data_IF_655796060615
#
_entry.id   IF_655796060615
#
_cell.length_a   1.000
_cell.length_b   1.000
_cell.length_c   1.000
_cell.angle_alpha   90.00
_cell.angle_beta   90.00
_cell.angle_gamma   90.00
#
_symmetry.space_group_name_H-M   'P 1'
#
loop_
_entity.id
_entity.type
_entity.pdbx_description
1 polymer ?
#
# COMPACT_ATOMS: atom_id res chain seq x y z
N UNK A 1 26.05 -0.90 -12.61
CA UNK A 1 24.93 -1.05 -11.58
C UNK A 1 24.89 -2.11 -10.64
N UNK A 2 24.53 -2.51 -9.84
CA UNK A 2 24.27 -3.73 -9.09
C UNK A 2 22.56 -4.10 -9.32
N UNK A 3 22.04 -4.68 -9.15
CA UNK A 3 20.40 -5.38 -9.46
C UNK A 3 20.16 -6.65 -8.89
N UNK A 4 19.16 -6.89 -8.36
CA UNK A 4 18.45 -8.37 -8.30
C UNK A 4 17.33 -8.47 -9.57
N UNK A 5 17.81 -9.66 -9.89
CA UNK A 5 16.78 -9.91 -11.23
C UNK A 5 16.35 -11.85 -10.80
N UNK A 6 15.29 -11.88 -11.69
CA UNK A 6 14.54 -13.43 -11.76
C UNK A 6 14.12 -13.74 -13.22
N UNK A 7 14.51 -14.94 -13.96
CA UNK A 7 14.04 -15.45 -15.53
C UNK A 7 13.03 -16.00 -15.36
N UNK A 8 13.14 -17.17 -14.03
CA UNK A 8 12.23 -17.97 -14.03
C UNK A 8 11.02 -17.96 -12.60
N UNK A 9 9.89 -18.20 -13.29
CA UNK A 9 8.77 -17.78 -11.42
C UNK A 9 9.53 -18.90 -10.75
N UNK A 10 9.68 -19.02 -9.34
CA UNK A 10 9.72 -19.57 -8.52
C UNK A 10 9.76 -19.48 -6.62
N UNK A 11 10.19 -20.02 -5.79
CA UNK A 11 10.25 -19.38 -4.58
C UNK A 11 11.47 -18.45 -4.80
N UNK A 12 11.85 -17.73 -3.19
CA UNK A 12 12.73 -16.79 -3.54
C UNK A 12 14.34 -17.09 -4.23
N UNK A 13 14.71 -18.49 -3.83
CA UNK A 13 16.20 -18.67 -4.51
C UNK A 13 16.11 -18.35 -5.78
N UNK A 14 14.87 -18.02 -6.80
CA UNK A 14 15.48 -17.70 -8.21
C UNK A 14 15.67 -16.57 -8.12
N UNK A 15 15.87 -15.40 -7.19
CA UNK A 15 16.35 -13.80 -7.25
C UNK A 15 18.02 -14.31 -7.06
N UNK A 16 19.03 -13.60 -8.03
CA UNK A 16 19.77 -13.55 -8.80
C UNK A 16 20.45 -12.14 -8.10
N UNK A 17 22.12 -11.68 -7.45
CA UNK A 17 22.52 -10.88 -7.43
C UNK A 17 23.42 -10.22 -8.87
N UNK A 18 23.32 -9.46 -9.77
CA UNK A 18 24.01 -9.55 -11.00
C UNK A 18 23.76 -7.86 -11.59
N UNK A 19 25.51 -7.71 -11.80
CA UNK A 19 26.50 -6.63 -12.07
C UNK A 19 25.48 -6.13 -13.48
N UNK A 20 25.38 -5.03 -13.77
CA UNK A 20 24.71 -4.22 -14.99
C UNK A 20 24.82 -3.11 -15.49
N UNK A 21 24.58 -2.74 -16.44
CA UNK A 21 24.70 -1.03 -17.15
C UNK A 21 23.93 -0.58 -16.46
N UNK A 22 24.05 0.90 -16.41
CA UNK A 22 22.97 1.95 -15.85
C UNK A 22 21.97 1.90 -16.55
N UNK A 23 20.51 2.03 -16.27
CA UNK A 23 19.51 2.30 -17.65
C UNK A 23 19.76 3.60 -17.86
N UNK A 24 19.27 4.05 -19.40
CA UNK A 24 19.19 5.78 -19.19
C UNK A 24 18.10 5.88 -19.58
N UNK A 25 17.21 7.27 -19.00
CA UNK A 25 15.87 7.39 -19.23
C UNK A 25 15.31 7.10 -20.57
N UNK A 26 14.27 6.93 -21.50
CA UNK A 26 13.77 7.47 -22.63
C UNK A 26 12.69 9.28 -22.51
N UNK A 27 12.35 9.23 -23.50
CA UNK A 27 11.32 10.24 -23.45
C UNK A 27 10.02 10.18 -22.61
N UNK A 28 9.83 11.39 -21.36
CA UNK A 28 8.79 11.39 -20.70
C UNK A 28 9.46 10.45 -19.34
N UNK A 29 10.54 9.98 -19.28
CA UNK A 29 10.99 9.22 -18.09
C UNK A 29 12.25 9.75 -17.16
N UNK A 30 12.20 9.16 -16.18
CA UNK A 30 13.11 9.87 -15.23
C UNK A 30 14.16 8.84 -14.62
N UNK A 31 15.29 8.87 -14.37
CA UNK A 31 15.71 7.73 -13.85
C UNK A 31 16.43 8.07 -12.29
N UNK A 32 16.20 7.37 -11.05
CA UNK A 32 15.90 7.26 -9.61
C UNK A 32 17.17 6.29 -9.15
N UNK A 33 18.50 7.29 -8.87
CA UNK A 33 19.19 6.61 -7.52
C UNK A 33 18.42 6.07 -6.42
N UNK A 34 18.62 4.56 -6.11
CA UNK A 34 17.45 4.34 -5.11
C UNK A 34 18.29 4.86 -3.81
N UNK A 35 17.78 4.65 -2.47
CA UNK A 35 18.06 4.72 -1.18
C UNK A 35 17.56 3.06 -0.82
N UNK A 36 16.09 3.03 -1.12
CA UNK A 36 15.60 2.33 -0.05
C UNK A 36 14.82 1.51 -1.37
N UNK A 37 14.27 0.25 -1.31
CA UNK A 37 13.18 -0.40 -1.87
C UNK A 37 11.96 -1.19 -0.85
N UNK A 38 11.10 -0.95 -1.08
CA UNK A 38 9.78 -1.36 -0.32
C UNK A 38 9.31 -3.03 -1.08
N UNK A 39 9.56 -3.99 0.11
CA UNK A 39 8.50 -5.27 -0.46
C UNK A 39 7.28 -5.70 -0.13
N UNK A 40 6.06 -5.90 -0.93
CA UNK A 40 4.90 -5.93 -0.49
C UNK A 40 4.67 -7.24 -1.12
N UNK A 41 3.35 -7.99 -0.83
CA UNK A 41 2.98 -9.05 -0.64
C UNK A 41 2.92 -9.51 -2.44
N UNK A 42 2.37 -8.32 -3.10
CA UNK A 42 2.34 -9.03 -4.40
C UNK A 42 3.32 -8.89 -5.42
N UNK A 43 4.61 -8.70 -4.84
CA UNK A 43 5.84 -8.63 -5.56
C UNK A 43 6.47 -10.17 -5.54
N UNK A 44 6.69 -10.88 -4.01
CA UNK A 44 6.57 -12.27 -3.98
C UNK A 44 5.53 -13.25 -4.24
N UNK A 45 4.22 -12.55 -4.87
CA UNK A 45 3.19 -13.24 -5.82
C UNK A 45 3.47 -13.44 -7.42
N UNK A 46 3.99 -12.04 -7.31
CA UNK A 46 4.19 -11.95 -8.98
C UNK A 46 5.75 -12.74 -9.20
N UNK A 47 6.21 -12.89 -8.09
CA UNK A 47 7.59 -13.45 -8.66
C UNK A 47 7.53 -15.48 -8.62
N UNK A 48 6.51 -16.01 -7.74
CA UNK A 48 5.98 -16.91 -7.83
C UNK A 48 5.79 -17.27 -8.85
N UNK A 49 4.81 -16.13 -9.99
CA UNK A 49 3.99 -16.59 -10.57
C UNK A 49 2.00 -16.88 -10.18
N UNK A 50 1.81 -16.47 -9.10
CA UNK A 50 1.04 -16.83 -8.25
C UNK A 50 -0.28 -16.04 -8.95
N UNK A 51 0.01 -15.11 -9.41
CA UNK A 51 -0.90 -13.58 -9.82
C UNK A 51 -1.07 -13.67 -11.31
N UNK A 52 0.28 -13.36 -11.75
CA UNK A 52 0.15 -12.80 -13.15
C UNK A 52 1.62 -13.47 -14.19
N UNK A 53 1.36 -13.69 -15.27
CA UNK A 53 2.60 -14.59 -16.18
C UNK A 53 3.39 -13.57 -15.98
N UNK A 54 4.65 -14.22 -16.12
CA UNK A 54 6.28 -12.88 -16.42
C UNK A 54 5.71 -12.43 -17.91
N UNK A 55 5.60 -11.33 -18.01
CA UNK A 55 6.15 -10.73 -19.32
C UNK A 55 7.46 -10.49 -19.86
N UNK A 56 8.34 -10.64 -19.22
CA UNK A 56 9.81 -10.14 -19.65
C UNK A 56 10.42 -11.40 -19.64
N UNK A 57 11.50 -11.68 -19.97
CA UNK A 57 12.75 -12.33 -20.07
C UNK A 57 13.17 -12.74 -18.90
N UNK A 58 13.52 -11.52 -17.99
CA UNK A 58 14.26 -10.90 -17.21
C UNK A 58 13.37 -9.65 -16.52
N UNK A 59 13.29 -10.05 -15.31
CA UNK A 59 12.70 -8.56 -14.39
C UNK A 59 13.68 -8.70 -13.07
N UNK A 60 14.19 -7.12 -12.98
CA UNK A 60 14.03 -6.67 -11.04
C UNK A 60 12.89 -6.39 -10.40
N UNK A 61 12.59 -7.29 -9.18
CA UNK A 61 11.58 -7.19 -8.66
C UNK A 61 10.87 -5.82 -7.80
N UNK A 62 10.15 -5.18 -7.22
CA UNK A 62 9.58 -4.55 -6.25
C UNK A 62 8.69 -3.28 -7.46
N UNK A 63 7.68 -3.34 -6.76
CA UNK A 63 7.20 -1.76 -7.07
C UNK A 63 7.36 -0.49 -6.38
N UNK A 64 8.00 -0.42 -5.25
CA UNK A 64 8.18 0.79 -4.19
C UNK A 64 9.51 1.02 -3.87
N UNK A 65 9.95 2.47 -3.90
CA UNK A 65 11.17 2.86 -3.62
C UNK A 65 10.65 3.99 -3.29
N UNK A 66 12.27 4.41 -2.70
CA UNK A 66 12.78 6.31 -2.44
C UNK A 66 13.70 6.50 -3.06
N UNK A 67 14.01 7.35 -3.26
CA UNK A 67 15.53 7.99 -3.53
C UNK A 67 15.70 9.55 -3.70
N UNK A 68 16.58 9.68 -5.29
CA UNK A 68 17.12 10.98 -5.90
C UNK A 68 16.63 10.53 -7.18
N UNK A 69 16.35 11.53 -8.14
CA UNK A 69 16.22 11.68 -9.77
C UNK A 69 17.77 12.03 -10.38
N UNK A 70 18.43 11.18 -10.80
CA UNK A 70 20.20 11.53 -11.26
C UNK A 70 19.87 11.61 -12.69
N UNK A 71 18.62 11.99 -13.37
CA UNK A 71 18.81 12.01 -14.66
C UNK A 71 17.37 12.03 -15.30
N UNK A 72 17.39 12.57 -16.23
CA UNK A 72 15.67 12.89 -17.06
C UNK A 72 16.05 13.11 -18.34
N UNK A 73 14.92 12.01 -18.72
CA UNK A 73 14.77 12.20 -20.42
C UNK A 73 13.97 12.89 -21.23
N UNK A 74 13.82 13.16 -22.48
CA UNK A 74 13.36 13.98 -23.60
C UNK A 74 11.74 14.38 -22.93
N UNK A 75 11.47 15.79 -22.70
CA UNK A 75 10.36 15.89 -22.60
C UNK A 75 9.99 15.97 -21.08
N UNK A 76 10.98 16.01 -19.78
CA UNK A 76 11.01 16.13 -18.47
C UNK A 76 11.55 17.67 -18.26
N UNK A 77 11.27 17.70 -17.39
CA UNK A 77 12.09 19.19 -16.77
C UNK A 77 13.04 18.91 -16.19
N UNK A 78 14.14 19.30 -16.52
CA UNK A 78 15.65 19.17 -16.20
C UNK A 78 15.65 19.28 -14.24
N UNK A 79 14.63 20.53 -14.43
CA UNK A 79 14.71 21.00 -12.90
C UNK A 79 14.61 20.01 -11.85
N UNK A 80 13.90 18.72 -12.28
CA UNK A 80 13.97 17.46 -11.28
C UNK A 80 14.87 16.99 -10.96
N UNK A 81 16.20 16.91 -11.45
CA UNK A 81 17.28 16.56 -11.17
C UNK A 81 17.59 17.20 -10.07
N UNK A 82 18.58 15.95 -9.14
CA UNK A 82 17.99 16.37 -7.37
C UNK A 82 16.94 15.95 -6.52
N UNK A 83 15.46 15.99 -6.97
CA UNK A 83 14.74 16.13 -6.24
C UNK A 83 14.30 14.75 -5.39
N UNK A 84 14.32 14.84 -4.32
CA UNK A 84 13.75 13.65 -3.39
C UNK A 84 12.19 13.39 -4.13
N UNK A 85 12.62 11.61 -4.32
CA UNK A 85 11.07 11.08 -5.16
C UNK A 85 10.56 9.84 -3.97
N UNK A 86 9.54 9.53 -3.87
CA UNK A 86 9.17 8.06 -3.56
C UNK A 86 8.17 7.43 -5.13
N UNK A 87 8.34 6.18 -5.31
CA UNK A 87 8.09 5.31 -6.70
C UNK A 87 6.89 4.44 -6.43
N UNK A 88 6.16 4.47 -7.25
CA UNK A 88 4.97 3.71 -7.22
C UNK A 88 5.06 2.60 -8.59
N UNK A 89 4.32 1.50 -8.45
CA UNK A 89 4.29 0.96 -9.47
C UNK A 89 5.55 0.74 -10.66
N UNK A 90 6.73 0.72 -10.02
CA UNK A 90 7.67 0.93 -10.47
C UNK A 90 7.91 -0.17 -12.03
N UNK A 91 8.20 -1.31 -11.40
CA UNK A 91 8.14 -2.81 -12.39
C UNK A 91 6.81 -3.05 -12.61
N UNK A 92 5.81 -2.35 -12.82
CA UNK A 92 4.39 -2.91 -13.27
C UNK A 92 4.46 -2.70 -14.72
N UNK A 93 4.34 -3.92 -15.34
CA UNK A 93 4.27 -4.09 -16.85
C UNK A 93 5.43 -3.44 -17.93
N UNK A 94 6.51 -3.61 -16.63
CA UNK A 94 7.75 -3.03 -17.13
C UNK A 94 8.59 -3.98 -16.46
N UNK A 95 10.04 -4.19 -17.00
CA UNK A 95 11.53 -5.18 -16.85
C UNK A 95 12.10 -4.52 -15.21
N UNK A 96 11.55 -3.35 -15.19
CA UNK A 96 12.70 -2.81 -14.02
C UNK A 96 11.64 -2.19 -12.94
N UNK A 97 12.56 -2.56 -12.16
CA UNK A 97 11.98 -2.59 -10.27
C UNK A 97 12.72 -1.60 -9.80
N UNK A 98 12.27 -1.92 -8.22
CA UNK A 98 13.55 -0.86 -7.48
C UNK A 98 14.40 -2.02 -6.67
N UNK A 99 14.54 -3.28 -6.77
CA UNK A 99 15.67 -3.95 -6.26
C UNK A 99 17.03 -4.05 -6.99
N UNK A 100 17.18 -2.75 -7.29
CA UNK A 100 18.51 -2.43 -7.69
C UNK A 100 18.99 -0.64 -7.53
N UNK A 101 20.21 -0.07 -7.72
CA UNK A 101 21.09 1.03 -7.37
C UNK A 101 19.90 2.16 -8.19
N UNK A 102 19.92 1.74 -9.43
CA UNK A 102 18.96 2.65 -10.46
C UNK A 102 17.68 1.88 -10.83
N UNK A 103 16.84 3.29 -11.66
CA UNK A 103 15.47 2.28 -11.91
C UNK A 103 15.19 3.48 -12.85
N UNK A 104 14.51 3.21 -14.02
CA UNK A 104 13.68 4.26 -14.65
C UNK A 104 12.32 3.95 -15.03
N UNK A 105 11.94 5.05 -14.83
CA UNK A 105 10.09 5.11 -14.10
C UNK A 105 9.76 5.78 -14.85
N UNK A 106 8.33 6.19 -16.19
CA UNK A 106 7.48 7.34 -16.27
C UNK A 106 7.70 8.13 -15.26
N UNK A 107 7.91 9.42 -15.43
CA UNK A 107 8.38 10.69 -14.73
C UNK A 107 7.03 10.72 -13.74
N UNK A 108 5.57 10.57 -14.11
CA UNK A 108 5.01 10.71 -13.01
C UNK A 108 4.39 9.26 -12.22
N UNK A 109 5.39 8.55 -12.32
CA UNK A 109 5.61 7.37 -11.02
C UNK A 109 6.34 7.70 -10.14
N UNK A 110 7.33 9.43 -10.29
CA UNK A 110 8.28 9.72 -9.13
C UNK A 110 7.63 10.67 -8.51
N UNK A 111 6.74 10.30 -7.77
CA UNK A 111 6.11 11.87 -6.82
C UNK A 111 7.06 12.42 -5.75
N UNK A 112 7.23 13.74 -5.56
CA UNK A 112 8.39 14.55 -4.72
C UNK A 112 7.92 13.76 -3.08
N UNK A 113 8.94 13.70 -2.31
CA UNK A 113 8.81 13.30 -1.13
C UNK A 113 9.79 14.29 -0.30
N UNK A 114 9.13 14.97 0.59
CA UNK A 114 9.28 15.92 1.27
C UNK A 114 10.57 15.88 1.75
N UNK A 115 11.13 17.45 2.17
CA UNK A 115 12.61 16.84 2.77
C UNK A 115 12.83 16.30 3.78
N UNK A 116 11.68 16.68 4.91
CA UNK A 116 11.95 15.99 6.62
C UNK A 116 11.54 14.50 6.32
N UNK A 117 10.63 14.01 5.56
CA UNK A 117 10.39 12.93 4.99
C UNK A 117 11.50 11.81 4.61
N UNK A 118 12.04 10.45 5.58
CA UNK A 118 13.21 9.74 5.28
C UNK A 118 12.38 9.08 3.87
N UNK A 119 13.54 8.27 3.24
CA UNK A 119 13.48 6.93 2.39
C UNK A 119 12.83 6.10 2.88
N UNK A 120 12.47 6.28 3.50
CA UNK A 120 11.81 4.70 4.74
C UNK A 120 10.27 4.83 4.61
N UNK A 121 10.17 6.33 4.71
CA UNK A 121 8.63 6.73 4.25
C UNK A 121 8.55 6.60 3.02
N UNK A 122 9.09 7.11 2.15
CA UNK A 122 8.88 6.88 0.74
C UNK A 122 8.66 5.15 0.51
N UNK A 123 9.51 4.91 0.54
CA UNK A 123 9.57 3.55 0.26
C UNK A 123 8.68 2.51 0.91
N UNK A 124 7.99 2.92 1.65
CA UNK A 124 6.99 2.33 2.56
C UNK A 124 5.03 2.78 1.94
N UNK A 125 5.05 4.33 0.82
CA UNK A 125 4.17 4.98 0.47
C UNK A 125 3.11 4.06 -0.51
N UNK A 126 4.48 3.24 -1.86
CA UNK A 126 3.52 3.08 -3.19
C UNK A 126 2.27 2.39 -3.35
N UNK A 127 2.51 1.07 -3.12
CA UNK A 127 1.06 0.36 -3.09
C UNK A 127 0.42 0.27 -1.96
N UNK A 128 1.40 0.31 -0.55
CA UNK A 128 0.17 0.66 0.78
C UNK A 128 -0.44 1.59 0.68
N UNK A 129 -0.46 3.01 0.52
CA UNK A 129 -0.75 4.27 0.90
C UNK A 129 -1.84 4.58 -0.49
N UNK A 130 -1.36 4.33 -1.82
CA UNK A 130 -2.12 4.20 -2.81
C UNK A 130 -3.28 3.69 -3.12
N UNK A 131 -3.45 2.17 -2.07
CA UNK A 131 -4.24 1.50 -2.43
C UNK A 131 -5.00 1.59 -0.95
N UNK A 132 -4.99 2.32 0.21
CA UNK A 132 -5.57 2.88 1.23
C UNK A 132 -6.42 3.91 0.78
N UNK A 133 -5.23 5.05 0.02
CA UNK A 133 -6.31 6.11 -0.57
C UNK A 133 -7.46 5.70 -1.71
N UNK A 134 -6.82 4.54 -2.36
CA UNK A 134 -7.97 4.21 -3.03
C UNK A 134 -9.75 3.96 -2.38
N UNK A 135 -9.37 3.07 -1.33
CA UNK A 135 -10.29 2.31 -0.57
C UNK A 135 -11.00 3.34 0.03
N UNK A 136 -9.98 4.71 0.38
CA UNK A 136 -11.20 5.90 0.80
C UNK A 136 -11.66 6.89 0.61
N UNK A 137 -11.42 6.48 -0.84
CA UNK A 137 -12.30 7.55 -1.94
C UNK A 137 -13.46 7.27 -2.85
N UNK A 138 -13.18 5.77 -3.21
CA UNK A 138 -14.38 4.87 -4.24
C UNK A 138 -15.79 4.94 -3.54
N UNK A 139 -16.24 5.35 -2.46
CA UNK A 139 -17.59 5.84 -1.85
C UNK A 139 -18.10 6.62 -2.43
N UNK A 140 -19.83 6.46 -2.86
CA UNK A 140 -20.38 7.20 -4.21
C UNK A 140 -20.89 8.52 -3.52
N UNK A 141 -20.55 8.64 -1.94
CA UNK A 141 -21.17 10.05 -1.49
C UNK A 141 -19.46 10.65 -1.19
N UNK A 142 -18.63 10.58 -1.44
CA UNK A 142 -17.09 10.78 -1.03
C UNK A 142 -15.87 11.65 -1.68
N UNK A 143 -15.05 12.58 -1.45
CA UNK A 143 -14.36 13.06 -1.99
C UNK A 143 -13.84 11.54 -2.93
N UNK A 144 -13.51 12.61 -3.76
CA UNK A 144 -12.32 11.87 -4.91
C UNK A 144 -10.91 11.90 -4.56
N UNK A 145 -10.76 13.05 -4.16
CA UNK A 145 -9.69 13.34 -3.22
C UNK A 145 -9.76 13.75 -1.72
N UNK A 146 -8.07 12.97 -1.12
CA UNK A 146 -8.22 13.32 0.48
C UNK A 146 -7.19 14.96 0.85
N UNK A 147 -8.00 15.10 2.15
CA UNK A 147 -7.14 16.69 3.09
C UNK A 147 -8.08 16.28 3.82
N UNK A 148 -7.04 16.98 4.79
CA UNK A 148 -8.05 17.56 6.09
C UNK A 148 -9.46 17.79 6.28
N UNK A 149 -9.84 17.34 7.22
CA UNK A 149 -11.36 17.01 6.70
C UNK A 149 -12.46 16.74 5.70
N UNK A 150 -11.55 16.10 4.94
CA UNK A 150 -12.56 15.19 3.85
C UNK A 150 -13.22 14.84 3.98
N UNK A 151 -13.50 13.66 5.12
CA UNK A 151 -13.95 12.61 6.14
C UNK A 151 -14.50 13.16 7.06
N UNK A 152 -14.42 14.29 7.71
CA UNK A 152 -15.59 14.67 9.26
C UNK A 152 -16.67 14.19 8.82
N UNK A 153 -16.97 13.55 10.32
CA UNK A 153 -18.06 13.30 10.70
C UNK A 153 -18.45 11.60 10.24
N UNK A 154 -17.15 11.34 9.29
CA UNK A 154 -17.37 9.40 9.08
C UNK A 154 -16.73 8.55 10.14
N UNK A 155 -17.23 7.57 9.65
CA UNK A 155 -16.61 6.63 10.72
C UNK A 155 -16.12 5.73 9.74
N UNK A 156 -14.60 5.05 9.69
CA UNK A 156 -13.83 3.66 9.05
C UNK A 156 -13.56 3.05 9.82
N UNK A 157 -14.14 1.61 9.22
CA UNK A 157 -13.66 0.21 10.04
C UNK A 157 -12.16 0.35 8.72
N UNK A 158 -11.42 -0.62 9.55
CA UNK A 158 -10.13 -1.15 8.76
C UNK A 158 -9.44 -2.14 9.28
N UNK A 159 -9.81 -3.32 8.67
CA UNK A 159 -9.68 -4.34 8.95
C UNK A 159 -7.81 -4.66 8.56
N UNK A 160 -7.75 -5.48 9.63
CA UNK A 160 -6.01 -5.66 10.05
C UNK A 160 -5.01 -4.35 9.73
N UNK A 161 -5.65 -3.70 10.83
CA UNK A 161 -4.56 -2.26 11.18
C UNK A 161 -3.01 -2.13 11.28
N UNK A 162 -2.85 -3.97 11.49
CA UNK A 162 -1.17 -3.76 11.94
C UNK A 162 -0.32 -4.14 10.43
N UNK A 163 -1.11 -4.29 9.41
CA UNK A 163 -0.41 -4.53 8.03
C UNK A 163 0.24 -3.18 7.51
N UNK A 164 0.79 -2.99 6.72
CA UNK A 164 1.13 -2.18 5.71
C UNK A 164 0.10 -0.92 5.37
N UNK A 165 -1.33 -1.59 4.60
CA UNK A 165 -2.27 -1.20 4.12
C UNK A 165 -2.99 -0.66 5.21
N UNK A 166 -3.52 -1.34 5.99
CA UNK A 166 -4.23 -0.90 7.17
C UNK A 166 -3.82 0.21 7.92
N UNK A 167 -2.00 0.18 8.69
CA UNK A 167 -1.59 1.35 8.96
C UNK A 167 -1.94 2.50 8.25
N UNK A 168 -1.55 2.56 6.95
CA UNK A 168 -1.44 3.99 6.31
C UNK A 168 -3.30 4.04 5.95
N UNK A 169 -4.43 3.25 5.73
CA UNK A 169 -5.66 3.42 5.78
C UNK A 169 -6.07 4.14 7.22
N UNK A 170 -5.46 3.91 8.15
CA UNK A 170 -5.83 4.24 9.60
C UNK A 170 -5.05 5.97 9.41
N UNK A 171 -3.66 6.16 9.01
CA UNK A 171 -3.15 7.53 9.16
C UNK A 171 -3.65 8.04 8.62
N UNK A 172 -4.10 8.10 6.92
CA UNK A 172 -4.87 8.82 5.96
C UNK A 172 -6.44 9.37 6.43
N UNK A 173 -7.26 7.88 6.88
CA UNK A 173 -8.47 8.40 7.64
C UNK A 173 -8.59 9.21 8.77
N UNK A 174 -7.85 9.25 9.51
CA UNK A 174 -7.44 9.95 10.62
C UNK A 174 -7.38 11.51 9.91
N UNK A 175 -5.96 11.60 9.17
CA UNK A 175 -5.61 13.00 8.59
C UNK A 175 -6.77 13.80 8.38
N UNK A 176 -7.93 12.81 7.22
CA UNK A 176 -9.17 13.34 6.39
C UNK A 176 -9.94 13.46 7.43
N UNK A 177 -10.05 13.32 9.22
CA UNK A 177 -10.92 13.61 9.91
C UNK A 177 -11.80 12.10 9.99
N UNK A 178 -11.55 11.82 9.56
CA UNK A 178 -12.58 10.41 9.92
C UNK A 178 -12.47 9.60 11.48
N UNK A 179 -13.62 9.09 11.91
CA UNK A 179 -13.27 8.73 13.38
C UNK A 179 -12.82 7.32 12.92
N UNK A 180 -11.62 6.51 13.27
CA UNK A 180 -11.71 5.16 12.64
C UNK A 180 -11.55 4.23 13.70
N UNK A 181 -12.09 2.87 13.49
CA UNK A 181 -11.78 1.83 14.23
C UNK A 181 -10.81 0.51 13.54
N UNK A 182 -10.46 -0.07 13.83
CA UNK A 182 -9.26 -0.99 13.32
C UNK A 182 -9.80 -2.17 14.10
N UNK A 183 -9.81 -3.75 13.01
CA UNK A 183 -9.91 -5.17 14.13
C UNK A 183 -8.49 -5.18 13.89
N UNK A 184 -8.06 -6.60 14.30
CA UNK A 184 -7.30 -7.21 14.51
C UNK A 184 -7.13 -8.52 14.97
N UNK A 185 -6.37 -9.07 15.58
CA UNK A 185 -5.96 -11.15 16.54
C UNK A 185 -5.45 -10.84 17.35
N UNK A 186 -5.07 -9.81 17.65
CA UNK A 186 -4.12 -10.31 19.15
C UNK A 186 -3.25 -8.95 19.54
N UNK A 187 -3.09 -9.34 20.59
CA UNK A 187 -2.39 -7.69 21.46
C UNK A 187 -1.21 -7.22 20.89
N UNK A 188 -0.67 -7.54 20.22
CA UNK A 188 0.80 -7.33 19.30
C UNK A 188 0.06 -5.89 18.51
N UNK A 189 -0.86 -6.93 17.68
CA UNK A 189 -1.51 -5.47 16.24
C UNK A 189 -2.02 -4.58 17.11
N UNK A 190 -2.90 -5.20 18.11
CA UNK A 190 -3.76 -4.36 19.02
C UNK A 190 -2.65 -3.04 19.36
N UNK A 191 -1.47 -2.92 19.88
CA UNK A 191 -0.38 -2.08 20.21
C UNK A 191 0.21 -1.56 18.65
N UNK A 192 0.37 -1.86 17.45
CA UNK A 192 0.45 -1.35 16.58
C UNK A 192 -0.48 -0.59 15.75
N UNK A 193 -1.83 -1.18 15.89
CA UNK A 193 -2.94 -0.07 15.27
C UNK A 193 -3.48 1.00 15.81
N UNK A 194 -3.65 0.79 17.28
CA UNK A 194 -3.49 2.08 17.99
C UNK A 194 -2.49 3.46 17.66
N UNK A 195 -0.95 2.69 17.95
CA UNK A 195 0.08 3.29 17.63
C UNK A 195 0.13 3.83 16.65
N UNK A 196 -0.64 3.45 15.30
CA UNK A 196 -0.77 4.19 14.18
C UNK A 196 -1.95 5.13 14.33
N UNK A 197 -2.84 4.83 15.25
CA UNK A 197 -3.57 6.07 15.33
C UNK A 197 -5.53 5.79 15.47
N UNK A 198 -5.61 4.46 15.14
CA UNK A 198 -6.39 4.18 15.23
C UNK A 198 -7.14 4.85 16.41
N UNK A 199 -8.97 5.06 16.64
CA UNK A 199 -9.52 5.48 17.54
C UNK A 199 -9.80 4.43 18.16
N UNK A 200 -10.50 3.73 18.17
CA UNK A 200 -10.89 2.08 18.35
C UNK A 200 -10.42 1.16 18.05
N UNK A 201 -9.67 -0.10 18.58
CA UNK A 201 -9.37 -1.47 18.26
C UNK A 201 -9.44 -2.35 18.74
N UNK A 202 -10.31 -3.16 17.85
CA UNK A 202 -11.16 -4.52 18.41
C UNK A 202 -10.31 -5.70 18.02
N UNK A 203 -10.45 -6.38 18.64
CA UNK A 203 -10.11 -7.91 18.70
C UNK A 203 -10.92 -8.69 17.96
N UNK A 204 -10.74 -8.79 16.94
CA UNK A 204 -12.30 -10.18 16.32
C UNK A 204 -12.62 -11.64 16.96
N UNK A 205 -10.78 -12.17 17.76
CA UNK A 205 -11.29 -13.02 18.23
C UNK A 205 -11.89 -13.25 19.76
N UNK A 206 -12.20 -12.45 20.08
CA UNK A 206 -12.79 -11.82 21.14
C UNK A 206 -14.22 -11.73 21.39
N UNK A 207 -15.12 -12.18 22.50
CA UNK A 207 -16.70 -11.14 22.41
C UNK A 207 -17.25 -11.11 21.20
N UNK A 208 -17.75 -10.33 21.23
CA UNK A 208 -18.59 -9.93 20.04
C UNK A 208 -18.37 -9.04 19.13
N UNK A 209 -17.44 -8.78 17.94
CA UNK A 209 -17.04 -7.59 17.39
C UNK A 209 -18.03 -6.68 16.55
N UNK A 210 -18.91 -7.57 16.22
CA UNK A 210 -19.80 -6.37 15.38
C UNK A 210 -20.63 -5.62 16.23
N UNK A 211 -20.97 -6.25 18.09
CA UNK A 211 -21.62 -5.69 19.00
C UNK A 211 -20.85 -4.15 19.72
N UNK A 212 -19.47 -4.50 19.49
CA UNK A 212 -18.44 -3.37 20.16
C UNK A 212 -18.52 -2.44 18.69
N UNK A 213 -18.14 -2.89 17.37
CA UNK A 213 -18.29 -1.70 16.85
C UNK A 213 -19.78 -0.75 16.56
N UNK A 214 -20.71 -1.61 16.90
CA UNK A 214 -22.31 -0.87 16.70
C UNK A 214 -22.20 -0.61 18.23
N UNK A 215 -21.71 -0.22 19.31
CA UNK A 215 -21.55 0.52 20.23
C UNK A 215 -20.82 1.60 20.11
N UNK A 216 -19.84 2.23 19.14
CA UNK A 216 -19.26 3.01 18.80
C UNK A 216 -19.55 3.66 17.72
N UNK A 217 -20.10 3.15 16.55
CA UNK A 217 -21.15 3.63 15.60
C UNK A 217 -22.58 3.11 15.58
N UNK A 218 -23.40 3.65 15.94
CA UNK A 218 -24.64 3.35 16.59
C UNK A 218 -25.55 2.92 14.87
N UNK A 219 -24.76 3.70 14.42
CA UNK A 219 -25.54 3.82 12.74
C UNK A 219 -24.84 3.32 11.58
N UNK A 220 -23.69 2.84 11.92
CA UNK A 220 -22.96 2.07 11.50
C UNK A 220 -21.85 2.47 10.54
N UNK A 221 -20.81 1.66 9.86
CA UNK A 221 -19.76 2.48 9.52
C UNK A 221 -19.78 2.86 7.90
N UNK A 222 -19.39 4.24 7.64
CA UNK A 222 -19.34 4.32 6.24
C UNK A 222 -18.59 3.65 5.10
N UNK A 223 -17.26 3.35 5.26
CA UNK A 223 -16.23 2.70 4.60
C UNK A 223 -15.61 1.36 5.43
N UNK A 224 -15.46 0.42 4.70
CA UNK A 224 -14.33 -0.70 5.58
C UNK A 224 -13.28 -0.72 4.13
N UNK A 225 -12.57 -0.45 4.71
CA UNK A 225 -11.26 -0.85 4.05
C UNK A 225 -10.97 -2.63 4.14
N UNK A 226 -10.98 -3.29 3.17
CA UNK A 226 -11.27 -4.65 3.73
C UNK A 226 -9.92 -6.07 3.33
N UNK A 227 -9.42 -6.21 3.69
CA UNK A 227 -8.10 -7.23 3.62
C UNK A 227 -8.72 -8.56 3.53
N UNK A 228 -9.36 -9.08 3.68
CA UNK A 228 -9.56 -10.92 4.06
C UNK A 228 -11.09 -11.35 3.90
N UNK A 229 -12.13 -10.59 2.77
CA UNK A 229 -13.83 -10.46 2.59
C UNK A 229 -14.06 -11.49 2.65
N UNK A 230 -13.51 -12.79 2.42
CA UNK A 230 -13.79 -14.27 2.48
C UNK A 230 -13.94 -14.56 3.69
N UNK A 231 -13.45 -13.86 4.79
CA UNK A 231 -13.67 -14.04 6.31
C UNK A 231 -14.51 -13.21 6.95
N UNK A 232 -14.26 -12.23 6.88
CA UNK A 232 -14.86 -10.73 7.25
C UNK A 232 -16.53 -10.59 6.40
N UNK A 233 -16.50 -10.74 5.61
CA UNK A 233 -18.24 -9.95 5.20
C UNK A 233 -19.38 -10.37 5.93
N UNK A 234 -19.37 -11.24 6.91
CA UNK A 234 -20.35 -11.15 7.78
C UNK A 234 -20.46 -9.85 8.81
N UNK A 235 -19.23 -9.96 9.38
CA UNK A 235 -18.95 -8.80 10.03
C UNK A 235 -19.27 -7.60 9.69
N UNK A 236 -18.56 -7.23 8.47
CA UNK A 236 -18.69 -6.36 7.57
C UNK A 236 -20.28 -5.93 7.07
N UNK A 237 -21.27 -6.76 6.81
CA UNK A 237 -22.65 -6.52 6.68
C UNK A 237 -22.75 -6.08 7.99
N UNK A 238 -22.68 -6.39 9.25
CA UNK A 238 -23.37 -6.43 10.32
C UNK A 238 -23.17 -4.99 10.71
N UNK A 239 -22.08 -4.61 10.47
CA UNK A 239 -21.94 -3.09 11.34
C UNK A 239 -21.53 -1.87 9.85
N UNK A 240 -21.84 -2.29 8.62
CA UNK A 240 -22.37 -1.32 7.13
C UNK A 240 -23.64 -0.57 8.04
N UNK A 241 -23.17 0.70 7.19
CA UNK A 241 -24.51 1.36 7.12
C UNK A 241 -25.21 1.31 5.89
N UNK A 242 -26.54 1.77 6.11
CA UNK A 242 -27.09 1.98 5.13
C UNK A 242 -26.41 2.93 3.86
N UNK A 243 -25.99 2.53 2.19
CA UNK A 243 -25.23 3.36 1.61
C UNK A 243 -23.86 3.17 1.94
N UNK A 244 -23.17 2.43 2.82
CA UNK A 244 -21.89 2.32 2.98
C UNK A 244 -21.16 1.39 1.92
N UNK A 245 -20.30 1.63 2.13
CA UNK A 245 -18.84 1.19 0.62
C UNK A 245 -18.13 0.09 1.64
N UNK A 246 -17.57 -1.62 1.31
CA UNK A 246 -17.12 -2.19 1.37
C UNK A 246 -15.55 -2.15 0.19
N UNK A 247 -14.63 -1.46 0.25
CA UNK A 247 -13.40 -1.54 -0.42
C UNK A 247 -12.19 -2.78 -0.35
N UNK A 248 -12.56 -3.58 -0.79
CA UNK A 248 -11.33 -4.88 -0.53
C UNK A 248 -10.52 -5.20 -1.72
N UNK A 249 -9.47 -4.78 -1.16
CA UNK A 249 -8.02 -4.72 -1.92
C UNK A 249 -7.17 -6.51 -1.97
N UNK A 250 -7.78 -6.85 -1.28
CA UNK A 250 -7.61 -8.52 -0.71
C UNK A 250 -7.97 -9.59 -0.42
N UNK A 251 -7.81 -10.56 -0.51
CA UNK A 251 -8.65 -11.44 -0.05
C UNK A 251 -7.71 -12.68 0.53
N UNK A 252 -7.20 -12.72 1.61
CA UNK A 252 -5.80 -13.88 1.99
C UNK A 252 -6.74 -14.90 2.93
N UNK A 253 -6.76 -16.22 2.48
CA UNK A 253 -7.49 -17.09 2.64
C UNK A 253 -8.31 -17.61 1.76
N UNK A 254 -8.99 -17.09 0.43
CA UNK A 254 -9.06 -17.54 -0.60
C UNK A 254 -10.57 -17.83 -0.32
N UNK A 255 -11.31 -18.12 0.60
CA UNK A 255 -12.63 -18.46 0.14
C UNK A 255 -14.00 -17.48 -0.89
N UNK A 256 -14.68 -17.81 -1.57
CA UNK A 256 -15.81 -17.67 -2.65
C UNK A 256 -16.73 -17.03 -1.27
N UNK A 257 -17.46 -16.04 -1.66
CA UNK A 257 -18.11 -15.16 -1.05
C UNK A 257 -19.16 -15.41 -1.45
N UNK A 258 -20.27 -15.80 -0.76
CA UNK A 258 -21.94 -15.69 -1.02
C UNK A 258 -22.46 -14.30 -0.10
N UNK A 259 -23.22 -14.16 -1.62
CA UNK A 259 -23.78 -12.32 -0.89
C UNK A 259 -25.40 -12.83 -0.98
N UNK A 260 -26.75 -12.30 0.03
CA UNK A 260 -27.74 -12.10 -0.26
C UNK A 260 -28.16 -11.24 -0.54
N UNK A 261 -28.64 -11.19 -2.07
CA UNK A 261 -28.94 -9.78 -3.30
C UNK A 261 -29.88 -9.19 -2.03
N UNK A 262 -31.38 -9.47 -1.49
CA UNK A 262 -32.26 -8.74 -1.06
C UNK A 262 -31.70 -7.85 0.22
N UNK A 263 -30.57 -8.88 1.53
CA UNK A 263 -30.11 -7.84 2.27
C UNK A 263 -29.49 -6.81 1.80
N UNK A 264 -28.15 -7.04 0.44
CA UNK A 264 -27.73 -5.76 0.11
C UNK A 264 -28.33 -4.95 -0.50
N UNK A 265 -29.52 -5.06 -1.33
CA UNK A 265 -30.54 -3.87 -1.70
C UNK A 265 -31.54 -3.43 -0.89
N UNK A 266 -31.22 -3.98 0.48
CA UNK A 266 -31.87 -2.94 1.26
C UNK A 266 -31.40 -1.91 1.74
N UNK A 267 -30.22 -2.14 2.32
CA UNK A 267 -29.55 -1.25 2.56
C UNK A 267 -28.10 -0.57 1.88
N UNK A 268 -28.52 -0.60 -0.15
CA UNK A 268 -27.81 -0.17 -0.63
C UNK A 268 -26.10 -0.48 -0.68
N UNK A 269 -25.32 -1.40 -0.62
CA UNK A 269 -24.11 -1.73 -0.44
C UNK A 269 -23.70 -1.50 -1.71
N UNK A 270 -22.40 -0.83 -1.31
CA UNK A 270 -21.17 -0.60 -2.42
C UNK A 270 -19.85 -1.77 -2.08
N UNK A 271 -19.55 -2.74 -2.90
CA UNK A 271 -18.40 -3.06 -3.43
C UNK A 271 -17.82 -2.53 -4.11
N UNK A 272 -16.71 -2.51 -3.65
CA UNK A 272 -15.61 -1.87 -4.41
C UNK A 272 -14.53 -2.72 -4.37
N UNK A 273 -14.17 -3.43 -5.96
CA UNK A 273 -12.78 -4.59 -5.77
C UNK A 273 -12.14 -3.61 -6.30
N UNK A 274 -10.55 -4.02 -5.14
CA UNK A 274 -9.32 -3.24 -6.06
C UNK A 274 -8.22 -3.68 -6.12
N UNK A 275 -7.50 -3.64 -7.18
CA UNK A 275 -6.39 -3.83 -7.61
C UNK A 275 -5.72 -2.61 -8.30
N UNK A 276 -4.76 -1.97 -7.50
CA UNK A 276 -4.06 -0.96 -7.92
C UNK A 276 -3.29 -0.93 -9.30
N UNK A 277 -2.86 -1.80 -10.16
CA UNK A 277 -2.57 -1.68 -11.47
C UNK A 277 -3.86 -1.08 -12.43
N UNK A 278 -4.93 -1.67 -12.36
CA UNK A 278 -6.18 -1.23 -12.87
C UNK A 278 -7.05 0.08 -12.73
N UNK A 279 -6.90 0.95 -11.40
CA UNK A 279 -7.64 1.25 -11.18
C UNK A 279 -7.22 2.75 -11.63
N UNK A 280 -6.30 3.20 -12.95
CA UNK A 280 -6.30 4.28 -14.28
C UNK A 280 -5.68 5.18 -13.30
N UNK A 281 -4.37 5.99 -14.47
CA UNK A 281 -3.67 6.76 -14.10
C UNK A 281 -4.14 7.96 -13.67
N UNK A 282 -5.27 8.75 -13.89
CA UNK A 282 -5.88 10.10 -13.26
C UNK A 282 -6.46 9.38 -11.18
N UNK A 283 -6.72 7.97 -10.88
CA UNK A 283 -6.63 7.87 -9.84
C UNK A 283 -4.85 7.78 -9.14
N UNK A 284 -4.48 7.32 -9.83
CA UNK A 284 -3.39 6.99 -9.30
C UNK A 284 -2.43 8.61 -9.31
N UNK A 285 -2.65 9.76 -10.15
CA UNK A 285 -2.02 11.02 -9.95
C UNK A 285 -2.53 11.75 -8.48
N UNK A 286 -4.04 11.45 -8.68
CA UNK A 286 -4.53 11.97 -7.42
C UNK A 286 -4.61 11.46 -6.28
N UNK A 287 -4.10 10.18 -5.97
CA UNK A 287 -3.57 9.38 -4.85
C UNK A 287 -2.19 9.91 -4.56
N UNK A 288 -1.61 9.96 -5.79
CA UNK A 288 0.15 9.93 -5.12
C UNK A 288 -0.12 11.90 -4.68
N UNK A 289 -0.85 12.45 -5.52
CA UNK A 289 -0.67 14.28 -4.77
C UNK A 289 -1.21 14.64 -3.45
N UNK A 290 -2.42 13.72 -2.71
CA UNK A 290 -2.92 13.64 -1.66
C UNK A 290 -1.85 12.80 -0.83
N UNK A 291 -1.24 11.55 -1.13
CA UNK A 291 -0.52 11.10 -0.06
C UNK A 291 0.81 11.76 0.42
N UNK A 292 1.40 12.63 -0.72
CA UNK A 292 2.54 13.32 -1.15
C UNK A 292 2.19 14.69 0.07
N UNK A 293 0.77 15.05 0.00
CA UNK A 293 0.31 16.08 0.81
C UNK A 293 -0.10 15.81 2.26
N UNK A 294 0.02 14.29 2.46
CA UNK A 294 -0.04 13.83 4.61
C UNK A 294 1.27 13.80 4.09
N UNK A 295 2.04 13.32 3.56
CA UNK A 295 3.61 13.02 4.07
C UNK A 295 4.31 14.85 4.48
N UNK A 296 4.09 15.70 3.43
CA UNK A 296 4.47 17.20 4.27
C UNK A 296 3.73 17.25 5.36
N UNK A 297 2.62 17.01 5.97
CA UNK A 297 1.66 17.43 7.12
C UNK A 297 2.43 16.41 7.84
N UNK A 298 3.09 15.40 7.92
CA UNK A 298 3.59 14.94 9.04
C UNK A 298 2.66 13.23 9.23
N UNK A 299 1.77 12.82 8.59
CA UNK A 299 0.36 12.52 8.84
C UNK A 299 0.73 10.86 8.71
N UNK A 300 1.82 10.85 7.63
CA UNK A 300 2.00 9.38 7.49
C UNK A 300 3.95 8.62 8.21
N UNK A 301 3.95 8.81 8.99
CA UNK A 301 5.23 8.47 9.94
C UNK A 301 5.32 6.71 9.81
N UNK A 302 6.24 6.56 9.92
CA UNK A 302 6.68 4.61 9.87
C UNK A 302 7.68 4.73 10.92
N UNK A 303 7.64 3.13 11.03
CA UNK A 303 8.30 2.69 12.61
C UNK A 303 7.68 2.21 13.66
N UNK A 304 8.17 1.16 14.57
CA UNK A 304 7.57 0.44 15.74
C UNK A 304 6.64 1.71 16.65
N UNK A 305 7.01 2.84 16.53
CA UNK A 305 6.40 3.82 17.75
C UNK A 305 5.24 4.53 16.96
N UNK A 306 5.09 4.26 15.49
CA UNK A 306 4.26 4.47 14.63
C UNK A 306 3.27 3.64 14.54
N UNK A 307 3.28 2.98 14.49
CA UNK A 307 2.75 1.28 14.36
C UNK A 307 2.78 0.18 13.03
N UNK A 308 3.86 0.77 12.62
CA UNK A 308 4.49 -0.10 11.22
C UNK A 308 5.77 -0.36 11.67
N UNK A 309 6.44 -1.29 12.21
CA UNK A 309 7.84 -1.75 12.24
C UNK A 309 8.70 -1.82 11.20
N UNK A 310 9.74 -2.01 10.78
CA UNK A 310 10.74 -1.52 9.69
C UNK A 310 11.66 -2.91 10.04
N UNK A 311 11.64 -4.13 8.83
CA UNK A 311 12.38 -4.96 8.93
C UNK A 311 13.09 -4.94 7.33
N UNK A 312 14.56 -4.31 8.01
CA UNK A 312 15.56 -4.80 7.00
C UNK A 312 16.88 -5.54 6.55
N UNK A 313 16.63 -5.14 5.10
CA UNK A 313 17.72 -6.35 4.46
C UNK A 313 18.43 -5.12 3.45
N UNK A 314 19.70 -5.42 3.57
CA UNK A 314 20.73 -5.31 2.27
C UNK A 314 20.42 -5.82 1.03
N UNK A 315 20.56 -4.73 -0.29
CA UNK A 315 20.19 -5.43 -1.59
C UNK A 315 20.70 -6.99 -1.92
N UNK A 316 21.80 -7.51 -1.49
CA UNK A 316 21.86 -8.68 -2.02
C UNK A 316 21.44 -9.64 -0.71
N UNK A 317 20.50 -9.36 -0.12
CA UNK A 317 19.80 -10.36 0.40
C UNK A 317 18.17 -9.71 0.33
N UNK A 318 17.87 -9.74 -0.92
CA UNK A 318 16.39 -9.63 -1.42
C UNK A 318 15.56 -10.93 -1.37
N UNK A 319 15.73 -11.77 -1.34
CA UNK A 319 15.71 -12.83 -1.72
C UNK A 319 14.64 -13.42 0.10
N UNK A 320 16.22 -13.02 1.24
CA UNK A 320 15.19 -13.02 2.57
C UNK A 320 13.96 -12.50 2.84
N UNK A 321 14.49 -11.32 2.26
CA UNK A 321 13.46 -9.73 2.55
C UNK A 321 11.97 -10.32 1.88
N UNK A 322 12.20 -11.21 0.85
CA UNK A 322 11.05 -11.83 0.15
C UNK A 322 10.67 -12.80 0.68
N UNK A 323 11.07 -14.12 1.36
CA UNK A 323 10.71 -14.72 2.37
C UNK A 323 10.13 -14.11 3.71
N UNK A 324 10.99 -13.58 3.97
CA UNK A 324 9.95 -12.29 5.33
C UNK A 324 8.71 -12.08 4.98
N UNK A 325 8.30 -11.68 3.54
CA UNK A 325 7.05 -11.32 3.55
C UNK A 325 6.08 -12.24 3.19
N UNK A 326 6.72 -12.93 2.55
CA UNK A 326 5.99 -14.88 2.35
C UNK A 326 5.25 -15.20 3.45
N UNK A 327 6.36 -15.69 4.21
CA UNK A 327 5.99 -15.98 5.98
C UNK A 327 5.32 -14.87 6.78
N UNK A 328 5.00 -13.39 6.43
CA UNK A 328 3.75 -13.15 7.01
C UNK A 328 4.37 -11.84 8.26
N UNK A 329 5.84 -11.60 7.79
CA UNK A 329 6.49 -10.28 8.81
C UNK A 329 5.13 -9.19 8.91
N UNK A 330 5.34 -8.91 10.18
CA UNK A 330 4.22 -7.79 10.56
C UNK A 330 5.20 -6.32 10.51
N UNK A 331 4.36 -5.57 9.68
CA UNK A 331 4.83 -4.30 9.53
C UNK A 331 5.99 -3.96 7.73
N UNK A 332 6.28 -3.21 7.86
CA UNK A 332 6.95 -2.89 6.14
C UNK A 332 8.41 -3.51 6.25
N UNK A 333 8.95 -4.79 4.87
CA UNK A 333 9.71 -4.76 4.77
C UNK A 333 10.56 -4.17 3.93
N UNK A 334 11.78 -3.40 3.89
CA UNK A 334 12.70 -2.67 3.22
C UNK A 334 13.93 -3.22 3.09
N UNK A 335 14.83 -3.17 1.69
CA UNK A 335 15.78 -3.34 1.39
C UNK A 335 16.28 -2.09 0.96
N UNK A 336 17.81 -2.36 2.43
CA UNK A 336 18.77 -0.99 1.51
C UNK A 336 19.61 -0.93 0.56
N UNK A 337 19.71 -0.27 0.02
CA UNK A 337 20.01 -0.45 -1.59
C UNK A 337 21.65 0.11 -1.86
N UNK A 338 21.94 1.47 -0.53
CA UNK A 338 23.44 1.99 -1.04
C UNK A 338 24.01 0.84 0.63
N UNK A 339 23.94 -0.25 1.08
CA UNK A 339 24.70 -0.57 2.56
C UNK A 339 25.31 -1.80 1.95
#
# INVERSE_FOLDING_TARGET
MKAIIYRDNGGPDVLELVDRDAPTPGPGEVRVRLAVSGVNPTDWKTRSGATNPKQHAEVIPQLDGAGVIDAVGAGVDQGRVGQRVWLYLAGAGLAGGTAAELTVVPAGRAAPLADEAGFDVGASLGVPALTAHRALTVAEDRPRRLRPGALDGKVVLVAGGAGAVGHAAIQLARWAGATVISTISGPEKARLAAAAGAHHVINYREGDPAAEIRAIAPDGVDIVAEVALGANLALDLAVLRTRGTIATYANDGGKPVELDVRQNMMINTRFQFLVLYTVGDEALAAGAEDVSAAVRDGALPVGEEHGLPLVRFPLGRTADAHRAVEDGAVGKVLVDIDA
#
